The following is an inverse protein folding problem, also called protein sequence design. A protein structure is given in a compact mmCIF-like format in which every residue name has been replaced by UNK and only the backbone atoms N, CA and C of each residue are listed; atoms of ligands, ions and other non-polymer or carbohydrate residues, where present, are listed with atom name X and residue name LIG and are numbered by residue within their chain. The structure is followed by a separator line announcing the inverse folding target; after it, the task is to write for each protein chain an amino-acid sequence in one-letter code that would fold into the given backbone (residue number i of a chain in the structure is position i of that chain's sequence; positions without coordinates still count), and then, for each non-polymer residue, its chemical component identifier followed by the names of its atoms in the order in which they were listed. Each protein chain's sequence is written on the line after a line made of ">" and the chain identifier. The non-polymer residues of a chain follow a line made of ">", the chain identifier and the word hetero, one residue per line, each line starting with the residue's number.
data_IF_851204716829
#
_entry.id   IF_851204716829
#
_cell.length_a   1.000
_cell.length_b   1.000
_cell.length_c   1.000
_cell.angle_alpha   90.00
_cell.angle_beta   90.00
_cell.angle_gamma   90.00
#
_symmetry.space_group_name_H-M   'P 1'
#
loop_
_entity.id
_entity.type
_entity.pdbx_description
1 polymer ?
#
# COMPACT_ATOMS: atom_id res chain seq x y z
N UNK A 1 -14.79 -26.97 9.18
CA UNK A 1 -14.85 -25.95 7.90
C UNK A 1 -14.35 -24.32 7.98
N UNK A 2 -15.12 -23.81 8.39
CA UNK A 2 -14.53 -22.52 8.90
C UNK A 2 -13.06 -21.90 9.55
N UNK A 3 -12.68 -23.27 10.09
CA UNK A 3 -11.44 -22.64 10.80
C UNK A 3 -10.24 -23.15 10.53
N UNK A 4 -10.47 -23.83 9.29
CA UNK A 4 -9.44 -24.82 8.50
C UNK A 4 -9.41 -23.09 7.24
N UNK A 5 -10.44 -22.72 6.85
CA UNK A 5 -10.57 -21.39 5.97
C UNK A 5 -9.91 -20.31 6.38
N UNK A 6 -10.24 -20.13 8.03
CA UNK A 6 -9.94 -19.11 8.53
C UNK A 6 -8.33 -19.30 9.07
N UNK A 7 -7.60 -20.16 9.08
CA UNK A 7 -6.21 -20.50 8.91
C UNK A 7 -5.69 -20.46 7.62
N UNK A 8 -6.39 -20.86 6.80
CA UNK A 8 -5.28 -20.46 5.51
C UNK A 8 -5.74 -18.97 4.75
N UNK A 9 -6.51 -18.56 5.55
CA UNK A 9 -7.01 -16.52 5.20
C UNK A 9 -5.50 -16.31 5.91
N UNK A 10 -5.29 -16.53 7.16
CA UNK A 10 -4.37 -16.03 7.76
C UNK A 10 -2.90 -16.66 7.10
N UNK A 11 -2.49 -17.93 7.19
CA UNK A 11 -1.39 -17.85 6.38
C UNK A 11 -1.59 -17.39 4.98
N UNK A 12 -2.03 -17.22 4.15
CA UNK A 12 -2.02 -16.17 3.35
C UNK A 12 -1.67 -14.95 3.39
N UNK A 13 -1.86 -14.42 4.59
CA UNK A 13 -1.93 -13.03 4.82
C UNK A 13 -0.59 -12.79 5.65
N UNK A 14 -0.14 -14.09 6.12
CA UNK A 14 1.43 -14.06 6.53
C UNK A 14 2.61 -14.05 5.98
N UNK A 15 2.40 -14.58 4.35
CA UNK A 15 2.88 -14.80 3.36
C UNK A 15 3.76 -13.98 3.05
N UNK A 16 4.73 -13.55 3.38
CA UNK A 16 5.33 -12.08 2.13
C UNK A 16 6.36 -12.83 0.82
N UNK A 17 5.94 -12.56 -0.44
CA UNK A 17 6.69 -12.35 -1.56
C UNK A 17 7.26 -11.43 -2.03
N UNK A 18 8.35 -11.06 -2.39
CA UNK A 18 8.54 -9.56 -3.06
C UNK A 18 9.14 -10.27 -4.37
N UNK A 19 9.35 -9.19 -5.49
CA UNK A 19 10.10 -9.00 -6.59
C UNK A 19 9.16 -9.75 -7.75
N UNK A 20 8.32 -10.71 -7.67
CA UNK A 20 7.10 -11.21 -8.35
C UNK A 20 5.90 -11.17 -8.40
N UNK A 21 4.93 -11.20 -9.24
CA UNK A 21 3.54 -11.43 -9.11
C UNK A 21 2.99 -12.45 -8.79
N UNK A 22 2.01 -12.81 -8.17
CA UNK A 22 1.49 -14.20 -7.21
C UNK A 22 0.12 -14.00 -7.64
N UNK A 23 -0.42 -15.35 -7.14
CA UNK A 23 -1.58 -15.70 -7.03
C UNK A 23 -2.21 -15.48 -5.37
N UNK A 24 -1.84 -15.14 -4.67
CA UNK A 24 -1.81 -14.90 -3.47
C UNK A 24 -2.80 -13.88 -3.20
N UNK A 25 -2.90 -12.89 -3.63
CA UNK A 25 -4.47 -11.64 -3.54
C UNK A 25 -5.66 -12.83 -4.07
N UNK A 26 -5.65 -13.16 -4.90
CA UNK A 26 -6.80 -14.27 -5.50
C UNK A 26 -7.23 -15.39 -4.73
N UNK A 27 -6.24 -16.10 -4.27
CA UNK A 27 -6.30 -16.89 -2.90
C UNK A 27 -7.20 -16.41 -1.99
N UNK A 28 -6.67 -15.16 -1.24
CA UNK A 28 -7.08 -14.49 -0.48
C UNK A 28 -8.93 -14.35 -0.59
N UNK A 29 -8.99 -13.66 -1.92
CA UNK A 29 -10.29 -13.19 -1.84
C UNK A 29 -11.09 -14.57 -2.21
N UNK A 30 -11.13 -15.58 -2.57
CA UNK A 30 -11.38 -16.49 -2.59
C UNK A 30 -11.94 -16.91 -1.20
N UNK A 31 -11.03 -17.25 -0.37
CA UNK A 31 -10.86 -17.74 1.15
C UNK A 31 -11.90 -16.39 2.01
N UNK A 32 -12.28 -15.18 1.31
CA UNK A 32 -13.45 -13.99 2.04
C UNK A 32 -14.70 -14.09 1.34
N UNK A 33 -14.73 -15.08 0.43
CA UNK A 33 -15.95 -15.02 -0.64
C UNK A 33 -17.20 -15.94 -0.13
N UNK A 34 -17.92 -15.18 -0.33
CA UNK A 34 -19.43 -15.98 0.83
C UNK A 34 -19.66 -17.46 0.04
N UNK A 35 -20.04 -17.22 -0.92
CA UNK A 35 -20.22 -18.35 -2.16
C UNK A 35 -19.13 -19.48 -1.91
N UNK A 36 -17.84 -19.16 -1.48
CA UNK A 36 -16.71 -20.06 -0.96
C UNK A 36 -16.95 -20.40 -0.06
N UNK A 37 -16.91 -19.68 1.20
CA UNK A 37 -17.60 -19.77 2.74
C UNK A 37 -18.83 -21.07 2.70
N UNK A 38 -19.93 -20.61 2.04
CA UNK A 38 -20.97 -21.48 1.58
C UNK A 38 -21.08 -22.59 1.55
N UNK A 39 -20.49 -23.02 0.65
CA UNK A 39 -19.79 -24.62 -0.30
C UNK A 39 -20.82 -24.58 -1.46
N UNK A 40 -21.95 -23.03 -1.76
CA UNK A 40 -22.28 -23.42 -2.66
C UNK A 40 -21.49 -22.59 -3.86
N UNK A 41 -20.78 -23.08 -4.75
CA UNK A 41 -20.13 -23.18 -5.92
C UNK A 41 -19.63 -24.10 -6.57
N UNK A 42 -19.53 -24.07 -8.00
CA UNK A 42 -18.87 -25.22 -9.04
C UNK A 42 -17.64 -24.51 -9.82
N UNK A 43 -17.83 -25.33 -10.91
CA UNK A 43 -16.66 -25.43 -11.83
C UNK A 43 -16.11 -23.77 -12.21
N UNK A 44 -17.47 -23.06 -12.41
CA UNK A 44 -17.43 -21.62 -13.03
C UNK A 44 -17.63 -20.46 -11.87
N UNK A 45 -17.68 -21.01 -9.93
CA UNK A 45 -17.28 -19.70 -9.63
C UNK A 45 -16.04 -18.80 -10.00
N UNK A 46 -15.27 -18.71 -10.80
CA UNK A 46 -13.87 -17.45 -11.56
C UNK A 46 -14.67 -17.32 -12.47
N UNK A 47 -15.68 -17.78 -13.16
CA UNK A 47 -16.31 -16.86 -13.60
C UNK A 47 -17.17 -15.72 -13.65
N UNK A 48 -18.09 -16.24 -12.83
CA UNK A 48 -19.53 -15.72 -11.97
C UNK A 48 -19.00 -15.05 -11.26
N UNK A 49 -18.02 -14.98 -10.27
CA UNK A 49 -17.79 -14.37 -9.05
C UNK A 49 -16.31 -13.32 -9.14
N UNK A 50 -15.19 -13.44 -9.83
CA UNK A 50 -14.22 -12.75 -10.41
C UNK A 50 -14.09 -11.61 -11.64
N UNK A 51 -13.81 -10.99 -11.18
CA UNK A 51 -13.63 -9.72 -11.95
C UNK A 51 -12.22 -9.21 -11.50
N UNK A 52 -11.19 -9.06 -12.65
CA UNK A 52 -9.44 -8.62 -11.82
C UNK A 52 -9.36 -6.65 -11.43
N UNK A 53 -10.70 -6.49 -11.61
CA UNK A 53 -10.97 -4.54 -10.75
C UNK A 53 -11.01 -5.48 -9.36
N UNK A 54 -11.29 -6.23 -8.90
CA UNK A 54 -11.88 -7.01 -7.54
C UNK A 54 -10.77 -7.03 -6.62
N UNK A 55 -9.34 -7.23 -7.27
CA UNK A 55 -7.98 -7.14 -6.69
C UNK A 55 -7.25 -5.90 -6.58
N UNK A 56 -8.03 -4.79 -7.63
CA UNK A 56 -7.66 -3.38 -7.26
C UNK A 56 -7.97 -3.02 -6.07
N UNK A 57 -8.52 -3.24 -5.53
CA UNK A 57 -9.16 -2.83 -3.96
C UNK A 57 -8.38 -1.78 -3.52
N UNK A 58 -8.92 -0.83 -3.88
CA UNK A 58 -9.05 0.72 -2.78
C UNK A 58 -10.04 1.04 -1.85
N UNK A 59 -10.07 0.61 -0.65
CA UNK A 59 -11.09 0.33 0.44
C UNK A 59 -11.46 1.98 0.03
N UNK A 60 -12.70 2.47 0.13
CA UNK A 60 -12.88 4.06 -0.19
C UNK A 60 -12.73 4.79 0.93
N UNK A 61 -12.29 4.07 1.93
CA UNK A 61 -12.54 4.49 3.37
C UNK A 61 -11.18 4.44 3.33
N UNK A 62 -10.13 3.83 3.22
CA UNK A 62 -8.63 3.54 3.34
C UNK A 62 -8.20 4.27 2.35
N UNK A 63 -8.91 4.49 1.18
CA UNK A 63 -8.23 6.10 0.45
C UNK A 63 -8.34 7.21 0.68
N UNK A 64 -9.66 7.15 1.45
CA UNK A 64 -10.14 8.52 1.95
C UNK A 64 -9.37 8.98 3.20
N UNK A 65 -8.87 8.27 4.60
CA UNK A 65 -8.03 8.23 5.52
C UNK A 65 -6.56 8.22 5.10
N UNK A 66 -6.37 7.74 4.23
CA UNK A 66 -4.97 7.94 3.34
C UNK A 66 -4.33 9.64 2.90
N UNK A 67 -5.43 9.39 2.09
CA UNK A 67 -6.04 10.98 1.95
C UNK A 67 -5.42 11.96 2.78
N UNK A 68 -6.69 12.45 3.83
CA UNK A 68 -6.13 12.85 4.84
C UNK A 68 -5.05 12.61 5.51
N UNK A 69 -4.46 12.01 5.82
CA UNK A 69 -3.35 11.54 6.50
C UNK A 69 -2.18 12.44 5.46
N UNK A 70 -2.49 12.09 3.94
CA UNK A 70 -1.18 12.83 3.30
C UNK A 70 -1.11 14.50 3.44
N UNK A 71 -2.27 15.42 3.68
CA UNK A 71 -2.93 15.70 3.32
C UNK A 71 -2.48 16.61 4.55
N UNK A 72 -2.69 16.36 6.10
CA UNK A 72 -1.99 16.79 7.15
C UNK A 72 -0.12 16.75 7.11
N UNK A 73 0.34 15.36 6.64
CA UNK A 73 1.99 15.67 6.55
C UNK A 73 2.27 16.56 5.47
N UNK A 74 1.15 16.85 4.73
CA UNK A 74 2.28 17.79 3.59
C UNK A 74 1.93 19.42 3.89
N UNK A 75 0.87 19.68 4.54
CA UNK A 75 0.98 21.13 5.68
C UNK A 75 1.85 21.06 6.56
N UNK A 76 2.14 19.82 7.28
CA UNK A 76 3.97 20.02 8.25
C UNK A 76 4.64 19.95 7.45
N UNK A 77 4.91 19.44 6.46
CA UNK A 77 6.48 19.32 5.31
C UNK A 77 6.66 20.98 4.88
N UNK A 78 5.51 22.00 4.33
CA UNK A 78 5.46 23.26 3.78
C UNK A 78 5.43 23.95 5.29
N UNK A 79 5.04 23.48 6.76
CA UNK A 79 5.69 24.11 7.86
C UNK A 79 7.23 24.11 8.28
N UNK A 80 8.23 23.18 7.61
CA UNK A 80 9.40 23.16 8.16
C UNK A 80 10.12 24.48 7.95
N UNK A 81 11.09 24.83 8.31
CA UNK A 81 11.89 25.98 8.69
C UNK A 81 12.23 26.83 7.51
N UNK A 82 11.78 27.49 7.65
CA UNK A 82 12.28 28.92 5.94
C UNK A 82 13.35 28.92 6.09
N UNK A 83 13.95 29.31 4.44
CA UNK A 83 15.56 28.97 5.03
C UNK A 83 16.02 29.98 4.57
N UNK A 84 16.69 30.44 5.53
CA UNK A 84 17.03 31.65 5.91
C UNK A 84 18.22 32.28 4.75
N UNK A 85 18.01 33.33 4.26
CA UNK A 85 18.80 33.74 3.07
C UNK A 85 20.41 33.97 2.95
N UNK A 86 20.64 33.09 2.57
CA UNK A 86 22.31 33.02 2.87
C UNK A 86 22.58 34.22 3.39
N UNK A 87 23.32 34.87 4.20
CA UNK A 87 23.88 36.34 4.12
C UNK A 87 25.06 36.01 3.27
N UNK A 88 25.22 36.78 2.11
CA UNK A 88 26.13 36.47 1.13
C UNK A 88 27.60 37.79 1.85
N UNK A 89 28.32 37.25 2.42
CA UNK A 89 29.66 37.62 3.47
C UNK A 89 30.77 36.78 2.46
N UNK A 90 31.24 37.42 1.28
CA UNK A 90 32.15 37.42 0.32
C UNK A 90 33.16 36.83 0.85
N UNK A 91 34.18 36.10 -0.01
CA UNK A 91 35.46 35.48 -0.32
C UNK A 91 36.03 33.98 0.25
N UNK A 92 36.11 33.61 -0.86
CA UNK A 92 36.25 32.25 -0.59
C UNK A 92 37.93 32.14 0.09
N UNK A 93 38.01 31.28 1.51
CA UNK A 93 39.32 31.14 1.66
C UNK A 93 40.44 30.70 1.27
N UNK A 94 40.04 30.27 0.12
CA UNK A 94 40.93 29.33 -0.79
C UNK A 94 41.72 30.07 -1.54
N UNK A 95 41.54 31.50 -1.66
CA UNK A 95 42.17 32.27 -2.18
C UNK A 95 43.46 33.25 -1.54
N UNK A 96 43.32 33.10 -0.70
CA UNK A 96 44.29 33.97 0.63
C UNK A 96 45.33 33.27 0.65
N UNK A 97 45.53 32.14 -0.10
CA UNK A 97 46.57 31.16 0.34
C UNK A 97 47.79 31.06 -0.50
N UNK A 98 47.70 31.37 -1.70
CA UNK A 98 48.85 31.81 -3.06
C UNK A 98 49.73 32.95 -3.04
N UNK A 99 50.44 33.69 -2.34
CA UNK A 99 51.75 34.25 -2.45
C UNK A 99 52.66 33.98 -1.17
#
# INVERSE_FOLDING_TARGET
>A
RDEAIARMARAIDDYAIRGVETTLPFCRYVMGHEAFRSGNYDTHFVRDHFTPEVLEGRDPEEAMAAALVAAVLREERLAGPVPRPASASGGSPWKLRRL
#
